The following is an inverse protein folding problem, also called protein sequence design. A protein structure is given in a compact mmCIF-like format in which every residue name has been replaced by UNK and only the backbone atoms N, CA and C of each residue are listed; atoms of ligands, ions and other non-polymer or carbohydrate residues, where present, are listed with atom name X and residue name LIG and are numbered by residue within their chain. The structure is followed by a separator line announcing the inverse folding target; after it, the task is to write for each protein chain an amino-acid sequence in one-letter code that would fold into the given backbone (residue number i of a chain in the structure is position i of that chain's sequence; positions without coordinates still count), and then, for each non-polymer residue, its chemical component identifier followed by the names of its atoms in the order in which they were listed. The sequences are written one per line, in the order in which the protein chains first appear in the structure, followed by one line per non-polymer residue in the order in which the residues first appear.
data_IF_690031290846
#
_entry.id   IF_690031290846
#
_cell.length_a   1.000
_cell.length_b   1.000
_cell.length_c   1.000
_cell.angle_alpha   90.00
_cell.angle_beta   90.00
_cell.angle_gamma   90.00
#
_symmetry.space_group_name_H-M   'P 1'
#
loop_
_entity.id
_entity.type
_entity.pdbx_description
1 polymer ?
#
# COMPACT_ATOMS: atom_id res chain seq x y z
N UNK A 1 16.19 -47.24 -10.97
CA UNK A 1 16.02 -47.15 -9.53
C UNK A 1 15.84 -46.03 -9.01
N UNK A 2 15.38 -44.98 -9.20
CA UNK A 2 15.06 -43.26 -8.46
C UNK A 2 14.25 -43.13 -7.09
N UNK A 3 14.59 -43.05 -6.10
CA UNK A 3 14.44 -43.45 -4.61
C UNK A 3 13.24 -41.90 -4.61
N UNK A 4 11.95 -42.47 -3.82
CA UNK A 4 11.33 -41.30 -2.81
C UNK A 4 10.81 -39.72 -3.37
N UNK A 5 9.64 -39.69 -4.08
CA UNK A 5 8.87 -38.61 -4.29
C UNK A 5 8.48 -38.48 -2.93
N UNK A 6 8.86 -37.46 -1.97
CA UNK A 6 8.33 -36.88 -0.64
C UNK A 6 6.87 -36.57 -1.22
N UNK A 7 5.82 -37.21 -0.21
CA UNK A 7 4.71 -37.10 -0.37
C UNK A 7 4.15 -36.06 0.69
N UNK A 8 3.77 -35.19 0.01
CA UNK A 8 3.22 -34.18 0.90
C UNK A 8 1.53 -34.39 1.77
N UNK A 9 1.68 -34.66 2.81
CA UNK A 9 0.35 -35.22 3.82
C UNK A 9 0.18 -33.73 4.35
N UNK A 10 -1.12 -33.52 3.74
CA UNK A 10 -1.98 -32.17 4.11
C UNK A 10 -2.85 -32.99 5.16
N UNK A 11 -2.98 -32.54 6.59
CA UNK A 11 -3.33 -32.75 7.58
C UNK A 11 -4.91 -32.47 7.25
N UNK A 12 -6.00 -32.66 8.03
CA UNK A 12 -7.69 -33.03 7.94
C UNK A 12 -7.90 -31.88 8.82
N UNK A 13 -8.50 -30.65 8.62
CA UNK A 13 -9.12 -29.54 9.06
C UNK A 13 -7.73 -28.22 8.77
N UNK A 14 -7.26 -28.68 7.61
CA UNK A 14 -6.76 -27.08 7.32
C UNK A 14 -7.00 -27.02 5.68
N UNK A 15 -7.28 -25.94 5.79
CA UNK A 15 -7.62 -25.35 3.89
C UNK A 15 -6.30 -25.14 3.55
N UNK A 16 -6.58 -26.20 2.19
CA UNK A 16 -5.15 -26.50 1.51
C UNK A 16 -5.23 -25.19 1.06
N UNK A 17 -4.54 -24.12 0.95
CA UNK A 17 -4.05 -22.84 0.39
C UNK A 17 -4.15 -23.23 -1.15
N UNK A 18 -4.96 -22.82 -1.97
CA UNK A 18 -4.98 -23.03 -3.54
C UNK A 18 -3.42 -22.16 -3.66
N UNK A 19 -2.57 -22.57 -4.20
CA UNK A 19 -1.27 -21.83 -4.47
C UNK A 19 -1.67 -20.33 -4.78
N UNK A 20 -1.39 -19.43 -4.02
CA UNK A 20 -2.09 -18.23 -4.59
C UNK A 20 -1.66 -17.49 -5.80
N UNK A 21 -2.53 -17.27 -7.08
CA UNK A 21 -1.98 -16.99 -8.52
C UNK A 21 -1.87 -15.60 -8.37
N UNK A 22 -1.86 -14.80 -7.48
CA UNK A 22 -1.45 -13.20 -7.04
C UNK A 22 -0.84 -13.37 -5.82
N UNK A 23 0.45 -12.11 -5.82
CA UNK A 23 1.07 -11.76 -4.93
C UNK A 23 0.28 -10.82 -3.95
N UNK A 24 -0.13 -10.27 -3.14
CA UNK A 24 -0.22 -9.07 -2.42
C UNK A 24 0.89 -8.39 -1.88
N UNK A 25 0.82 -6.79 -2.26
CA UNK A 25 2.00 -6.42 -2.29
C UNK A 25 1.37 -5.01 -1.35
N UNK A 26 1.76 -4.90 0.35
CA UNK A 26 0.94 -4.44 1.44
C UNK A 26 2.11 -3.15 1.68
N UNK A 27 1.65 -1.70 1.19
CA UNK A 27 2.45 -0.50 1.30
C UNK A 27 2.67 0.52 2.19
N UNK A 28 3.24 0.62 3.26
CA UNK A 28 2.66 1.51 4.89
C UNK A 28 3.67 2.11 4.81
N UNK A 29 3.28 3.36 4.08
CA UNK A 29 3.86 4.57 3.83
C UNK A 29 3.02 6.32 4.06
N UNK A 30 3.82 7.36 4.25
CA UNK A 30 3.36 8.70 4.50
C UNK A 30 3.69 9.54 2.92
N UNK A 31 2.91 10.58 3.15
CA UNK A 31 2.49 11.44 1.91
C UNK A 31 3.49 12.03 1.52
N UNK A 32 4.25 12.87 2.83
CA UNK A 32 5.24 13.62 2.57
C UNK A 32 6.14 12.96 2.68
N UNK A 33 6.81 11.56 2.78
CA UNK A 33 8.46 11.00 3.15
C UNK A 33 8.64 10.45 1.72
N UNK A 34 10.16 10.90 1.67
CA UNK A 34 10.73 11.04 0.36
C UNK A 34 11.18 9.30 -0.02
N UNK A 35 11.31 8.68 1.06
CA UNK A 35 12.09 7.36 0.44
C UNK A 35 10.10 6.42 0.01
N UNK A 36 8.94 6.76 0.72
CA UNK A 36 7.80 6.76 0.55
C UNK A 36 7.14 6.64 -1.08
N UNK A 37 7.63 8.10 -1.15
CA UNK A 37 7.45 8.94 -2.67
C UNK A 37 8.36 8.28 -3.29
N UNK A 38 9.88 8.03 -3.56
CA UNK A 38 10.50 7.05 -4.11
C UNK A 38 9.95 5.71 -4.37
N UNK A 39 9.59 5.02 -3.28
CA UNK A 39 9.20 3.68 -3.68
C UNK A 39 7.89 3.81 -4.66
N UNK A 40 6.67 4.04 -4.43
CA UNK A 40 6.00 4.13 -5.09
C UNK A 40 6.03 4.09 -6.26
N UNK A 41 6.79 5.51 -6.60
CA UNK A 41 6.90 5.97 -8.30
C UNK A 41 7.83 5.25 -8.72
N UNK A 42 8.93 4.69 -8.44
CA UNK A 42 10.31 4.26 -9.03
C UNK A 42 10.07 2.34 -8.92
N UNK A 43 9.62 2.11 -7.65
CA UNK A 43 9.54 0.38 -7.25
C UNK A 43 7.90 -0.23 -7.80
N UNK A 44 7.02 0.42 -7.15
CA UNK A 44 5.84 -0.28 -6.90
C UNK A 44 4.86 0.24 -8.37
N UNK A 45 4.87 1.24 -9.02
CA UNK A 45 4.34 1.79 -10.34
C UNK A 45 4.90 0.89 -11.73
N UNK A 46 5.99 0.52 -11.64
CA UNK A 46 6.63 0.12 -12.89
C UNK A 46 6.62 -1.70 -12.42
N UNK A 47 6.19 -2.07 -11.42
CA UNK A 47 6.17 -3.24 -11.05
C UNK A 47 4.74 -4.15 -11.43
N UNK A 48 3.76 -2.74 -10.76
CA UNK A 48 2.15 -3.33 -11.10
C UNK A 48 2.52 -3.06 -12.64
N UNK A 49 2.48 -2.19 -13.19
CA UNK A 49 2.72 -2.35 -14.84
C UNK A 49 2.95 -3.31 -15.47
N UNK A 50 4.24 -3.89 -15.09
CA UNK A 50 4.27 -5.50 -15.46
C UNK A 50 3.80 -6.38 -14.91
N UNK A 51 3.62 -6.42 -13.99
CA UNK A 51 2.73 -7.68 -13.32
C UNK A 51 0.85 -7.64 -12.91
N UNK A 52 0.21 -6.91 -13.76
CA UNK A 52 -1.10 -6.00 -13.01
C UNK A 52 -1.52 -7.20 -12.89
N UNK A 53 -1.86 -8.03 -13.96
CA UNK A 53 -2.62 -9.26 -13.37
C UNK A 53 -1.66 -10.42 -12.73
N UNK A 54 -0.99 -10.15 -11.79
CA UNK A 54 -0.78 -11.34 -11.32
C UNK A 54 -0.64 -10.44 -9.38
N UNK A 55 -0.74 -9.22 -9.58
CA UNK A 55 -1.04 -8.55 -8.52
C UNK A 55 -2.17 -8.18 -7.61
N UNK A 56 -2.04 -7.79 -6.17
CA UNK A 56 -3.24 -7.03 -5.75
C UNK A 56 -2.25 -6.19 -5.00
N UNK A 57 -2.57 -5.29 -5.75
CA UNK A 57 -1.90 -3.65 -4.61
C UNK A 57 -2.41 -3.24 -3.17
N UNK A 58 -2.14 -3.20 -2.25
CA UNK A 58 -2.73 -2.43 -0.55
C UNK A 58 -1.89 -1.27 -0.55
N UNK A 59 -2.34 0.06 -0.68
CA UNK A 59 -1.91 1.00 0.44
C UNK A 59 -2.48 1.27 1.23
N UNK A 60 -1.68 1.83 2.51
CA UNK A 60 -1.81 2.23 3.51
C UNK A 60 -1.50 3.34 3.97
N UNK A 61 -1.71 4.43 3.67
CA UNK A 61 -1.41 6.08 3.98
C UNK A 61 -1.54 6.10 5.16
N UNK A 62 -0.50 6.31 6.51
CA UNK A 62 -0.78 6.46 7.42
C UNK A 62 0.49 6.59 8.44
N UNK A 63 1.74 5.70 8.13
CA UNK A 63 2.79 5.56 8.35
C UNK A 63 3.26 5.65 10.10
N UNK A 64 4.20 6.73 10.32
CA UNK A 64 4.30 7.29 11.93
C UNK A 64 3.33 8.31 12.25
N UNK A 65 2.01 8.33 11.69
CA UNK A 65 1.21 9.43 12.11
C UNK A 65 0.89 9.19 13.43
N UNK A 66 0.02 9.21 14.56
CA UNK A 66 -0.41 9.20 15.82
C UNK A 66 -1.59 9.68 16.19
N UNK A 67 -2.52 8.56 15.89
CA UNK A 67 -4.21 8.96 16.24
C UNK A 67 -4.53 9.63 17.80
N UNK A 68 -5.05 10.55 17.64
CA UNK A 68 -5.74 10.80 19.12
C UNK A 68 -7.38 11.31 19.07
N UNK A 69 -8.02 10.58 20.23
CA UNK A 69 -9.34 11.00 20.34
C UNK A 69 -9.39 12.00 21.41
N UNK A 70 -10.38 12.82 21.65
CA UNK A 70 -10.72 13.57 22.76
C UNK A 70 -11.60 13.31 23.11
N UNK A 71 -12.13 13.41 24.31
CA UNK A 71 -13.50 13.50 25.07
C UNK A 71 -14.82 13.53 25.01
N UNK A 72 -14.85 14.27 23.69
CA UNK A 72 -16.19 14.76 22.58
C UNK A 72 -15.93 13.34 21.14
N UNK A 73 -15.05 12.91 21.20
CA UNK A 73 -15.05 11.75 20.12
C UNK A 73 -14.45 12.28 19.08
N UNK A 74 -13.82 13.41 18.96
CA UNK A 74 -13.12 14.25 17.91
C UNK A 74 -12.06 13.09 17.71
N UNK A 75 -11.60 13.05 16.40
CA UNK A 75 -10.31 11.92 15.75
C UNK A 75 -9.24 13.36 15.60
N UNK A 76 -8.09 13.51 15.91
CA UNK A 76 -6.86 13.77 15.50
C UNK A 76 -5.82 13.42 15.09
N UNK A 77 -4.88 13.86 14.51
CA UNK A 77 -3.42 13.15 14.01
C UNK A 77 -2.56 14.37 14.52
N UNK A 78 -1.19 13.32 14.61
CA UNK A 78 -0.28 14.03 14.39
C UNK A 78 0.66 13.13 13.41
N UNK A 79 1.29 13.96 12.36
CA UNK A 79 2.36 13.60 11.29
C UNK A 79 3.55 14.28 11.37
N UNK A 80 4.13 13.63 10.84
CA UNK A 80 5.90 13.67 10.35
C UNK A 80 6.44 14.91 9.93
N UNK A 81 5.59 15.36 9.06
CA UNK A 81 5.43 16.32 8.59
C UNK A 81 4.45 17.67 8.93
N UNK A 82 3.90 17.48 9.72
CA UNK A 82 3.06 18.33 10.24
C UNK A 82 1.41 17.95 9.51
N UNK A 83 0.87 19.00 9.81
CA UNK A 83 -0.77 18.90 9.42
C UNK A 83 -1.11 18.66 7.81
N UNK A 84 0.45 19.06 6.65
CA UNK A 84 -0.01 18.69 5.29
C UNK A 84 0.43 17.45 5.40
N UNK A 85 1.30 16.84 5.96
CA UNK A 85 1.34 15.12 5.16
C UNK A 85 -0.48 14.55 5.88
N UNK A 86 -0.86 14.78 7.15
CA UNK A 86 -2.33 13.99 7.72
C UNK A 86 -3.27 14.72 6.41
N UNK A 87 -3.15 15.59 5.99
CA UNK A 87 -3.94 16.21 5.15
C UNK A 87 -4.00 15.60 3.59
N UNK A 88 -2.88 15.26 2.95
CA UNK A 88 -2.60 14.44 2.47
C UNK A 88 -2.30 12.98 2.12
N UNK A 89 -2.48 12.06 3.77
CA UNK A 89 -3.06 11.32 4.19
C UNK A 89 -4.26 10.54 4.07
N UNK A 90 -5.16 11.82 4.69
CA UNK A 90 -6.05 11.80 4.44
C UNK A 90 -7.17 11.40 2.68
N UNK A 91 -6.43 12.57 2.14
CA UNK A 91 -6.81 12.25 0.50
C UNK A 91 -6.58 11.29 0.09
N UNK A 92 -5.67 10.44 0.01
CA UNK A 92 -4.88 9.27 -0.13
C UNK A 92 -6.34 8.06 -0.02
N UNK A 93 -6.26 7.94 1.55
CA UNK A 93 -7.18 7.22 2.41
C UNK A 93 -8.77 7.45 1.61
N UNK A 94 -9.10 8.34 1.23
CA UNK A 94 -10.27 8.65 0.40
C UNK A 94 -10.23 8.09 -1.02
N UNK A 95 -9.13 8.15 -2.25
CA UNK A 95 -8.58 8.02 -3.20
C UNK A 95 -9.37 6.21 -2.87
N UNK A 96 -8.66 5.66 -2.36
CA UNK A 96 -8.68 4.04 -1.98
C UNK A 96 -9.92 3.65 -1.70
N UNK A 97 -10.38 4.69 -1.10
CA UNK A 97 -12.18 4.20 -0.55
C UNK A 97 -13.11 4.44 -2.10
N UNK A 98 -12.94 5.42 -2.87
CA UNK A 98 -13.35 5.80 -3.41
C UNK A 98 -13.72 5.66 -5.11
N UNK A 99 -12.50 5.42 -5.27
CA UNK A 99 -12.07 5.06 -7.00
C UNK A 99 -11.99 3.46 -6.80
N UNK A 100 -12.88 2.99 -7.99
CA UNK A 100 -12.94 1.66 -7.85
C UNK A 100 -12.21 0.74 -8.42
N UNK A 101 -11.36 1.01 -9.53
CA UNK A 101 -10.12 0.42 -9.75
C UNK A 101 -8.84 0.61 -9.14
N UNK A 102 -7.97 -0.43 -9.05
CA UNK A 102 -6.85 -0.33 -8.25
C UNK A 102 -5.66 0.27 -9.01
N UNK A 103 -5.71 -0.07 -10.41
CA UNK A 103 -4.60 0.78 -11.16
C UNK A 103 -4.95 2.42 -11.43
N UNK A 104 -6.14 2.80 -11.05
CA UNK A 104 -6.61 4.18 -11.05
C UNK A 104 -6.21 4.63 -9.56
N UNK A 105 -6.27 3.73 -8.84
CA UNK A 105 -6.05 4.37 -7.30
C UNK A 105 -4.58 4.55 -7.16
N UNK A 106 -4.10 3.69 -7.49
CA UNK A 106 -2.25 3.42 -7.51
C UNK A 106 -1.73 4.66 -8.78
N UNK A 107 -1.99 4.92 -9.58
CA UNK A 107 -2.14 6.04 -10.66
C UNK A 107 -2.37 7.46 -10.09
N UNK A 108 -3.55 7.77 -9.42
CA UNK A 108 -3.86 8.65 -8.74
C UNK A 108 -2.73 9.03 -7.43
N UNK A 109 -2.73 7.86 -6.96
CA UNK A 109 -1.95 8.32 -5.09
C UNK A 109 -0.22 8.60 -5.66
N UNK A 110 0.08 7.74 -7.06
CA UNK A 110 1.00 8.02 -7.39
C UNK A 110 1.72 9.59 -8.16
N UNK A 111 0.44 10.09 -8.75
CA UNK A 111 0.78 11.61 -9.31
C UNK A 111 1.09 12.83 -8.28
N UNK A 112 -0.30 11.85 -6.77
CA UNK A 112 -0.11 13.29 -5.84
C UNK A 112 1.05 13.13 -5.19
N UNK A 113 1.98 12.22 -5.23
CA UNK A 113 2.92 11.51 -3.67
C UNK A 113 4.06 12.65 -4.29
N UNK A 114 4.25 12.12 -5.89
CA UNK A 114 5.12 13.11 -6.96
C UNK A 114 4.80 14.68 -6.27
N UNK A 115 4.64 15.47 -5.73
CA UNK A 115 4.24 16.67 -5.53
C UNK A 115 2.87 17.09 -4.44
N UNK A 116 3.22 17.09 -2.69
CA UNK A 116 1.62 16.86 -2.02
C UNK A 116 2.08 18.08 -1.08
N UNK A 117 2.79 18.77 -1.77
CA UNK A 117 2.85 20.04 -0.86
C UNK A 117 1.45 20.79 -0.06
N UNK A 118 0.83 20.71 -1.48
CA UNK A 118 -0.77 21.59 -1.49
C UNK A 118 -1.86 20.71 -1.96
N UNK A 119 -1.66 19.81 -0.49
CA UNK A 119 -2.88 18.43 -0.83
C UNK A 119 -4.06 18.90 -2.02
N UNK A 120 -4.84 19.42 -1.50
CA UNK A 120 -6.25 19.74 -2.44
C UNK A 120 -5.73 20.39 -3.60
N UNK A 121 -4.42 21.14 -4.23
CA UNK A 121 -4.51 21.55 -4.96
C UNK A 121 -3.96 20.19 -5.92
N UNK A 122 -2.58 19.51 -5.33
CA UNK A 122 -1.95 17.84 -5.89
C UNK A 122 -3.55 17.10 -6.08
N UNK A 123 -4.60 16.85 -5.74
CA UNK A 123 -5.42 16.09 -5.72
C UNK A 123 -6.48 16.76 -6.87
N UNK A 124 -6.81 17.79 -6.84
CA UNK A 124 -7.46 18.15 -7.95
C UNK A 124 -6.72 18.28 -9.72
N UNK A 125 -5.48 18.17 -9.16
CA UNK A 125 -4.50 18.39 -10.86
C UNK A 125 -4.65 16.68 -10.91
N UNK A 126 -3.95 15.67 -10.23
CA UNK A 126 -3.97 14.36 -10.85
C UNK A 126 -5.78 13.46 -11.29
N UNK A 127 -6.64 14.19 -10.51
CA UNK A 127 -7.56 14.05 -10.67
C UNK A 127 -7.96 14.48 -11.87
N UNK A 128 -7.25 15.76 -12.70
CA UNK A 128 -8.07 16.39 -13.91
C UNK A 128 -7.15 15.18 -14.94
N UNK A 129 -5.78 14.61 -14.27
CA UNK A 129 -4.87 13.92 -15.64
C UNK A 129 -5.80 12.57 -15.75
N UNK A 130 -6.16 11.82 -14.72
CA UNK A 130 -6.85 10.53 -14.95
C UNK A 130 -8.61 11.06 -15.00
N UNK A 131 -8.93 12.22 -14.90
CA UNK A 131 -10.37 12.09 -15.49
C UNK A 131 -11.32 11.26 -14.69
N UNK A 132 -10.84 11.73 -12.83
CA UNK A 132 -11.41 11.46 -11.74
C UNK A 132 -11.88 12.64 -11.24
N UNK A 133 -13.09 12.83 -10.72
CA UNK A 133 -13.68 14.32 -10.33
C UNK A 133 -13.33 13.55 -8.58
N UNK A 134 -12.41 15.25 -8.17
CA UNK A 134 -12.05 15.28 -7.23
C UNK A 134 -12.63 16.23 -6.17
N UNK A 135 -13.85 16.65 -6.27
CA UNK A 135 -14.85 17.15 -5.56
C UNK A 135 -15.40 16.60 -4.28
N UNK A 136 -15.81 14.82 -4.44
CA UNK A 136 -16.26 13.87 -4.02
C UNK A 136 -15.03 13.09 -2.82
N UNK A 137 -13.74 12.95 -3.80
CA UNK A 137 -12.35 13.15 -3.01
C UNK A 137 -12.29 13.68 -1.45
N UNK A 138 -12.46 15.01 -2.06
CA UNK A 138 -11.76 16.62 -1.22
C UNK A 138 -13.09 16.18 -0.42
N UNK A 139 -14.61 16.40 -0.46
CA UNK A 139 -15.03 15.77 0.93
C UNK A 139 -14.72 15.12 1.87
N UNK A 140 -14.59 13.81 1.03
CA UNK A 140 -14.49 12.52 1.91
C UNK A 140 -13.28 13.37 2.80
N UNK A 141 -12.01 14.00 2.42
CA UNK A 141 -10.69 14.09 3.40
C UNK A 141 -11.16 15.20 4.52
N UNK A 142 -11.81 16.31 3.97
CA UNK A 142 -12.25 17.03 5.13
C UNK A 142 -13.40 16.96 6.00
N UNK A 143 -14.37 16.09 5.96
CA UNK A 143 -15.24 15.57 6.86
C UNK A 143 -14.83 14.12 7.53
N UNK A 144 -16.05 14.06 8.49
CA UNK A 144 -15.98 12.82 9.67
C UNK A 144 -15.19 11.31 8.89
N UNK A 145 -15.51 11.27 7.27
CA UNK A 145 -14.94 9.51 6.97
C UNK A 145 -13.48 9.78 6.87
N UNK A 146 -13.07 11.06 6.29
CA UNK A 146 -11.75 10.89 6.09
C UNK A 146 -10.78 10.83 7.43
N UNK A 147 -11.24 11.25 8.25
CA UNK A 147 -10.29 10.81 9.59
C UNK A 147 -10.74 9.25 10.51
N UNK A 148 -12.17 9.00 9.57
CA UNK A 148 -12.25 7.63 10.60
C UNK A 148 -11.42 6.28 9.71
N UNK A 149 -10.74 7.06 8.28
CA UNK A 149 -10.38 5.84 7.50
C UNK A 149 -8.93 6.07 7.67
N UNK A 150 -8.58 6.92 7.70
CA UNK A 150 -7.07 7.54 8.53
C UNK A 150 -6.76 6.66 10.00
N UNK A 151 -7.77 7.12 10.40
CA UNK A 151 -7.49 5.56 11.76
C UNK A 151 -7.53 4.46 11.70
N UNK A 152 -8.24 3.93 11.02
CA UNK A 152 -8.57 2.39 10.56
C UNK A 152 -7.14 2.03 9.55
N UNK A 153 -6.35 3.34 8.91
CA UNK A 153 -5.19 3.03 8.71
C UNK A 153 -4.17 3.11 9.72
N UNK A 154 -4.39 3.57 10.77
CA UNK A 154 -3.09 4.28 11.89
C UNK A 154 -3.63 2.54 12.77
N UNK A 155 -4.41 2.07 12.59
CA UNK A 155 -4.89 0.58 13.19
C UNK A 155 -4.22 -0.41 12.85
N UNK A 156 -4.39 -0.46 11.29
CA UNK A 156 -4.13 -1.28 10.38
C UNK A 156 -1.93 -1.35 10.38
N UNK A 157 -1.54 -0.30 10.59
CA UNK A 157 -0.09 -0.01 10.61
C UNK A 157 0.20 -0.21 12.35
N UNK A 158 -0.42 0.07 13.33
CA UNK A 158 0.26 -0.36 14.49
C UNK A 158 -0.31 -1.69 15.19
N UNK A 159 -1.19 -2.60 13.97
CA UNK A 159 -1.02 -3.94 14.10
C UNK A 159 0.09 -5.13 13.47
N UNK A 160 0.70 -4.17 12.45
CA UNK A 160 1.93 -4.66 12.06
C UNK A 160 2.61 -5.74 13.15
N UNK A 161 2.81 -7.34 12.28
CA UNK A 161 4.14 -7.95 13.05
C UNK A 161 5.44 -8.30 11.75
N UNK A 162 6.23 -7.54 11.91
CA UNK A 162 6.94 -7.02 13.03
C UNK A 162 6.71 -5.55 12.86
N UNK A 163 6.59 -4.83 14.18
CA UNK A 163 5.91 -3.26 14.61
C UNK A 163 6.96 -2.33 13.38
N UNK A 164 6.01 -1.25 13.13
CA UNK A 164 6.41 -0.39 12.51
C UNK A 164 7.76 0.12 13.03
N UNK A 165 9.28 0.05 12.08
CA UNK A 165 10.15 0.67 12.42
C UNK A 165 10.76 2.09 11.68
N UNK A 166 10.20 1.95 10.22
CA UNK A 166 10.75 2.97 9.23
C UNK A 166 9.45 3.28 7.93
N UNK A 167 9.20 3.63 7.47
CA UNK A 167 8.12 4.26 6.08
C UNK A 167 9.19 3.96 4.79
N UNK A 168 9.23 3.44 3.71
CA UNK A 168 7.65 2.79 3.41
C UNK A 168 8.20 1.26 4.14
N UNK A 169 7.39 0.74 4.52
CA UNK A 169 7.37 -0.81 5.02
C UNK A 169 6.63 -1.67 4.21
N UNK A 170 6.96 -3.21 3.82
CA UNK A 170 6.40 -3.23 2.77
C UNK A 170 5.93 -4.70 3.36
N UNK A 171 4.84 -5.48 3.06
CA UNK A 171 4.31 -7.03 3.68
C UNK A 171 4.07 -7.41 1.81
N UNK A 172 4.52 -8.48 1.61
CA UNK A 172 4.24 -10.12 0.57
C UNK A 172 3.51 -10.50 1.12
N UNK A 173 2.50 -10.82 0.70
CA UNK A 173 1.36 -11.57 1.05
C UNK A 173 0.97 -11.74 3.01
N UNK A 174 1.07 -10.55 3.21
CA UNK A 174 0.60 -10.09 4.81
C UNK A 174 1.66 -10.85 5.16
N UNK A 175 2.70 -10.81 5.14
CA UNK A 175 4.16 -10.88 6.06
C UNK A 175 5.64 -9.97 5.45
N UNK A 176 6.42 -9.37 6.36
CA UNK A 176 7.63 -9.10 6.41
C UNK A 176 9.14 -10.06 6.14
N UNK A 177 8.63 -11.14 6.07
CA UNK A 177 9.65 -12.26 6.78
C UNK A 177 9.76 -12.53 5.19
N UNK A 178 8.89 -12.69 4.04
CA UNK A 178 9.50 -13.01 2.75
C UNK A 178 10.87 -12.82 2.38
N UNK A 179 11.26 -11.63 2.43
CA UNK A 179 12.43 -11.14 2.37
C UNK A 179 13.10 -9.42 2.97
N UNK A 180 14.42 -9.51 2.99
CA UNK A 180 14.23 -8.17 3.81
C UNK A 180 14.21 -7.27 3.56
N UNK A 181 13.23 -5.89 4.35
CA UNK A 181 12.63 -4.88 3.70
C UNK A 181 14.07 -4.19 2.69
N UNK A 182 14.97 -4.41 2.94
CA UNK A 182 16.02 -3.71 2.31
C UNK A 182 15.93 -4.12 0.95
N UNK A 183 16.03 -5.21 0.44
CA UNK A 183 16.40 -6.29 -0.47
C UNK A 183 15.09 -5.76 -1.62
N UNK A 184 13.38 -5.93 -0.63
CA UNK A 184 12.25 -5.18 -1.28
C UNK A 184 12.15 -4.06 -1.96
N UNK A 185 12.98 -2.97 -1.10
CA UNK A 185 13.34 -1.26 -1.04
C UNK A 185 14.07 -1.07 -2.46
N UNK A 186 15.06 -1.77 -2.77
CA UNK A 186 15.62 -2.31 -3.78
C UNK A 186 15.42 -2.54 -4.73
N UNK A 187 14.51 -3.87 -5.12
CA UNK A 187 14.23 -4.47 -6.14
C UNK A 187 12.99 -5.17 -5.57
N UNK A 188 11.89 -4.50 -5.83
CA UNK A 188 10.36 -4.87 -5.90
C UNK A 188 10.10 -6.04 -6.74
N UNK A 189 10.51 -5.97 -7.65
CA UNK A 189 10.22 -6.75 -8.94
C UNK A 189 10.79 -7.97 -8.84
N UNK A 190 12.10 -8.53 -8.21
CA UNK A 190 12.71 -9.45 -7.92
C UNK A 190 12.25 -9.94 -7.00
N UNK A 191 11.47 -9.49 -5.43
CA UNK A 191 11.39 -9.72 -4.05
C UNK A 191 9.69 -10.49 -4.32
N UNK A 192 9.41 -9.66 -5.41
CA UNK A 192 7.81 -10.39 -6.34
C UNK A 192 7.61 -11.32 -6.63
N UNK A 193 8.64 -11.66 -7.60
CA UNK A 193 8.71 -12.87 -8.45
C UNK A 193 9.67 -13.89 -7.49
N UNK A 194 10.08 -14.09 -6.56
CA UNK A 194 10.71 -14.90 -5.78
C UNK A 194 9.41 -15.10 -4.73
N UNK A 195 8.42 -14.74 -4.71
CA UNK A 195 7.16 -14.98 -3.80
C UNK A 195 6.34 -16.09 -4.43
N UNK A 196 6.26 -16.06 -5.77
CA UNK A 196 5.18 -16.79 -6.80
C UNK A 196 5.37 -18.08 -6.85
N UNK A 197 4.81 -19.11 -6.22
CA UNK A 197 4.61 -20.22 -6.41
C UNK A 197 4.90 -20.69 -7.41
N UNK A 198 4.22 -20.17 -8.58
CA UNK A 198 4.34 -20.33 -9.83
C UNK A 198 4.79 -19.33 -10.83
N UNK A 199 5.49 -19.00 -11.15
CA UNK A 199 6.63 -17.76 -11.77
C UNK A 199 5.38 -17.02 -13.17
N UNK A 200 5.21 -16.39 -13.10
CA UNK A 200 4.33 -15.48 -14.46
C UNK A 200 5.65 -16.01 -15.53
N UNK A 201 5.45 -15.78 -16.83
CA UNK A 201 6.61 -15.26 -18.12
C UNK A 201 7.38 -14.53 -17.33
N UNK A 202 7.02 -13.43 -17.20
CA UNK A 202 7.79 -11.88 -16.97
C UNK A 202 8.83 -11.92 -15.69
N UNK A 203 8.55 -13.37 -14.54
CA UNK A 203 9.41 -13.69 -13.48
C UNK A 203 10.50 -14.96 -13.93
N UNK A 204 10.26 -15.59 -14.97
CA UNK A 204 11.22 -16.43 -15.20
C UNK A 204 12.53 -16.38 -15.07
N UNK A 205 13.00 -14.89 -15.85
CA UNK A 205 14.60 -14.98 -15.98
C UNK A 205 14.97 -13.92 -14.72
N UNK A 206 13.81 -14.19 -13.54
CA UNK A 206 14.68 -13.39 -12.42
C UNK A 206 14.78 -14.44 -10.62
#
# INVERSE_FOLDING_TARGET
MISSLKKITCKPNQNCIQGQKKVKVSVYYEALCPDSKFFISFQLVPVFDKLKDSLIVDLVPYGKAQTFIDDEGKIEFRCQHEHVECAANKIHACVINQVEDAESQLKYIACMIANNIVPDSAGEECGKELNIDFAPIRKCAVEQQGSLLLKKYGERTHALIPKLRFVPTIELNGSQDFETQAAILKNLFKAVCEVFHTKPSKCVDV
#
